data_IF_651364743388
#
_entry.id   IF_651364743388
#
_cell.length_a   1.000
_cell.length_b   1.000
_cell.length_c   1.000
_cell.angle_alpha   90.00
_cell.angle_beta   90.00
_cell.angle_gamma   90.00
#
_symmetry.space_group_name_H-M   'P 1'
#
loop_
_entity.id
_entity.type
_entity.pdbx_description
1 polymer ?
#
# COMPACT_ATOMS: atom_id res chain seq x y z
N UNK A 1 16.01 25.46 3.72
CA UNK A 1 17.04 25.06 2.71
C UNK A 1 17.18 23.85 2.59
N UNK A 2 17.18 22.81 1.49
CA UNK A 2 17.57 21.52 1.57
C UNK A 2 18.65 21.16 1.85
N UNK A 3 18.49 19.62 1.62
CA UNK A 3 19.98 18.94 2.72
C UNK A 3 21.04 18.57 1.43
N UNK A 4 19.96 18.83 0.07
CA UNK A 4 21.47 19.05 -1.04
C UNK A 4 22.19 19.94 -0.89
N UNK A 5 21.03 21.60 -0.68
CA UNK A 5 21.57 23.00 -0.94
C UNK A 5 22.83 23.14 0.40
N UNK A 6 22.60 22.41 1.55
CA UNK A 6 23.37 22.47 2.59
C UNK A 6 25.00 21.79 2.40
N UNK A 7 24.83 20.24 1.72
CA UNK A 7 25.63 19.51 1.72
C UNK A 7 26.67 20.83 0.65
N UNK A 8 26.10 20.89 -0.58
CA UNK A 8 26.88 21.64 -1.28
C UNK A 8 27.51 23.16 -0.68
N UNK A 9 26.60 23.54 0.38
CA UNK A 9 27.24 24.63 0.77
C UNK A 9 28.52 24.31 1.90
N UNK A 10 28.17 23.47 2.50
CA UNK A 10 29.56 22.58 3.08
C UNK A 10 30.63 22.22 2.92
N UNK A 11 30.60 21.58 1.58
CA UNK A 11 31.83 21.78 1.06
C UNK A 11 32.69 23.10 0.46
N UNK A 12 31.88 23.79 -0.08
CA UNK A 12 32.75 25.21 -0.65
C UNK A 12 33.53 25.91 1.07
N UNK A 13 32.16 25.58 2.26
CA UNK A 13 33.08 26.37 3.34
C UNK A 13 34.50 25.32 3.40
N UNK A 14 34.20 23.56 3.38
CA UNK A 14 35.23 23.03 4.19
C UNK A 14 36.72 23.46 3.19
N UNK A 15 36.17 23.65 1.76
CA UNK A 15 37.59 23.68 1.39
C UNK A 15 38.40 24.86 1.52
N UNK A 16 38.10 25.79 2.15
CA UNK A 16 39.11 26.44 3.09
C UNK A 16 39.55 25.96 4.56
N UNK A 17 39.26 24.64 5.12
CA UNK A 17 39.63 24.37 6.34
C UNK A 17 40.58 23.16 6.06
N UNK A 18 41.49 23.10 7.42
CA UNK A 18 42.69 22.21 7.66
C UNK A 18 41.80 20.76 6.80
N UNK A 19 42.80 19.75 6.02
CA UNK A 19 42.75 18.42 5.97
C UNK A 19 41.35 18.49 4.87
N UNK A 20 40.57 19.45 4.36
CA UNK A 20 40.15 19.33 2.63
C UNK A 20 40.58 17.78 2.06
N UNK A 21 41.74 18.04 1.42
CA UNK A 21 42.36 16.87 1.00
C UNK A 21 42.07 15.23 1.20
N UNK A 22 41.89 15.45 2.33
CA UNK A 22 41.17 14.13 2.70
C UNK A 22 39.52 13.78 2.69
N UNK A 23 39.07 14.62 2.05
CA UNK A 23 37.53 14.30 1.77
C UNK A 23 37.05 13.88 0.08
N UNK A 24 36.36 13.20 0.27
CA UNK A 24 35.99 12.55 -0.86
C UNK A 24 34.61 13.39 -1.62
N UNK A 25 34.43 13.47 -2.63
CA UNK A 25 33.76 13.97 -3.55
C UNK A 25 31.67 14.17 -2.60
N UNK A 26 31.00 14.70 -2.80
CA UNK A 26 29.64 14.95 -1.33
C UNK A 26 29.20 14.02 -1.65
N UNK A 27 28.88 12.95 -3.28
CA UNK A 27 28.27 12.00 -3.06
C UNK A 27 28.30 10.93 -2.32
N UNK A 28 29.53 10.81 -1.76
CA UNK A 28 30.28 9.88 -0.92
C UNK A 28 29.91 9.45 0.87
N UNK A 29 29.14 10.52 0.92
CA UNK A 29 28.89 11.28 2.09
C UNK A 29 27.20 11.41 2.20
N UNK A 30 26.66 10.53 3.21
CA UNK A 30 25.37 10.95 3.82
C UNK A 30 25.65 12.11 5.21
N UNK A 31 24.24 13.07 5.41
CA UNK A 31 24.09 13.36 6.85
C UNK A 31 23.66 12.44 7.83
N UNK A 32 24.26 12.64 9.15
CA UNK A 32 23.42 11.95 10.00
C UNK A 32 22.96 13.30 11.26
N UNK A 33 22.38 12.65 11.93
CA UNK A 33 21.96 13.73 12.83
C UNK A 33 21.07 12.94 14.33
N UNK A 34 20.81 13.09 15.55
CA UNK A 34 20.05 12.64 16.33
C UNK A 34 18.72 12.61 16.62
N UNK A 35 17.90 11.95 16.40
CA UNK A 35 16.46 12.45 16.47
C UNK A 35 16.22 12.64 17.83
N UNK A 36 14.92 13.76 18.28
CA UNK A 36 14.78 14.21 18.84
C UNK A 36 13.20 13.11 19.32
N UNK A 37 12.49 12.41 18.76
CA UNK A 37 11.78 11.33 19.18
C UNK A 37 12.65 10.00 19.70
N UNK A 38 13.88 9.32 19.08
CA UNK A 38 14.17 8.41 19.51
C UNK A 38 15.40 8.64 20.30
N UNK A 39 15.83 9.41 20.19
CA UNK A 39 17.23 9.65 20.79
C UNK A 39 18.50 9.07 20.07
N UNK A 40 17.95 8.48 18.85
CA UNK A 40 19.25 7.74 17.96
C UNK A 40 19.79 8.57 16.92
N UNK A 41 20.53 7.85 16.73
CA UNK A 41 20.96 8.32 14.81
C UNK A 41 20.29 8.26 14.12
N UNK A 42 19.72 8.82 13.12
CA UNK A 42 19.36 8.90 12.08
C UNK A 42 20.41 8.97 11.05
N UNK A 43 19.94 8.58 9.39
CA UNK A 43 20.60 8.93 8.24
C UNK A 43 20.12 9.42 7.49
N UNK A 44 20.10 10.58 6.71
CA UNK A 44 19.39 11.39 6.12
C UNK A 44 19.65 11.43 4.15
N UNK A 45 19.34 9.77 4.07
CA UNK A 45 19.45 9.60 2.61
C UNK A 45 18.75 10.66 1.57
N UNK A 46 17.31 10.76 1.81
CA UNK A 46 16.50 11.98 1.35
C UNK A 46 17.17 13.43 1.52
N UNK A 47 18.03 13.86 0.33
CA UNK A 47 18.57 15.31 0.40
C UNK A 47 17.23 16.16 0.14
N UNK A 48 16.73 16.28 -0.50
CA UNK A 48 15.51 16.38 -0.44
C UNK A 48 14.65 17.38 0.37
N UNK A 49 14.73 16.75 1.69
CA UNK A 49 14.00 16.87 2.80
C UNK A 49 14.74 18.28 2.90
N UNK A 50 14.39 19.28 4.02
CA UNK A 50 14.58 20.66 4.35
C UNK A 50 14.93 20.52 5.81
N UNK A 51 16.15 20.92 6.13
CA UNK A 51 16.80 21.13 7.59
C UNK A 51 16.10 21.23 8.62
N UNK A 52 14.89 22.43 8.43
CA UNK A 52 13.86 22.46 9.57
C UNK A 52 12.76 21.93 9.65
N UNK A 53 12.85 20.45 8.38
CA UNK A 53 11.63 19.45 8.61
C UNK A 53 12.40 18.15 9.24
N UNK A 54 13.39 18.31 9.46
CA UNK A 54 14.27 17.79 10.22
C UNK A 54 14.04 17.28 12.07
N UNK A 55 13.69 16.44 12.73
CA UNK A 55 13.25 16.68 14.07
C UNK A 55 14.05 16.28 14.84
N UNK A 56 15.30 16.99 14.68
CA UNK A 56 16.75 16.74 15.52
C UNK A 56 16.62 17.22 16.88
N UNK A 57 17.34 16.24 17.95
CA UNK A 57 17.43 16.57 19.07
C UNK A 57 18.14 17.76 19.26
N UNK A 58 19.47 17.82 18.39
CA UNK A 58 20.03 19.51 18.79
C UNK A 58 20.30 19.81 16.78
N UNK A 59 20.36 21.18 16.83
CA UNK A 59 20.99 21.51 14.98
C UNK A 59 22.24 20.94 15.01
N UNK A 60 22.70 19.99 15.18
CA UNK A 60 24.26 19.07 15.12
C UNK A 60 23.98 18.17 13.92
N UNK A 61 25.05 17.98 12.71
CA UNK A 61 24.70 17.12 11.97
C UNK A 61 26.16 16.69 11.69
N UNK A 62 25.99 14.95 11.54
CA UNK A 62 27.48 14.96 11.12
C UNK A 62 27.85 13.89 9.72
N UNK A 63 28.81 14.62 8.99
CA UNK A 63 29.07 13.59 7.86
C UNK A 63 29.58 12.11 7.80
N UNK A 64 28.82 11.21 7.38
CA UNK A 64 29.49 9.79 7.44
C UNK A 64 29.90 9.29 5.79
N UNK A 65 30.76 8.61 5.96
CA UNK A 65 30.83 8.06 4.49
C UNK A 65 29.99 6.98 4.43
N UNK A 66 29.02 6.69 3.11
CA UNK A 66 28.11 5.86 2.58
C UNK A 66 28.92 4.76 2.34
N UNK A 67 28.80 3.72 2.00
CA UNK A 67 28.70 2.24 1.88
C UNK A 67 29.06 2.47 0.39
N UNK A 68 29.78 1.47 0.15
CA UNK A 68 30.37 1.78 -1.49
C UNK A 68 29.42 0.87 -2.49
N UNK A 69 28.72 0.21 -1.70
CA UNK A 69 27.60 -1.17 -2.55
C UNK A 69 26.19 -0.21 -2.51
N UNK A 70 26.22 -0.01 -4.02
CA UNK A 70 24.52 0.45 -4.28
C UNK A 70 23.34 -0.39 -3.69
N UNK A 71 23.45 -1.71 -3.60
CA UNK A 71 22.34 -2.76 -2.97
C UNK A 71 22.05 -2.18 -1.64
N UNK A 72 23.48 -1.81 -0.83
CA UNK A 72 23.20 -1.45 0.19
C UNK A 72 23.31 -0.59 1.01
N UNK A 73 23.05 0.74 0.44
CA UNK A 73 22.86 1.80 0.22
C UNK A 73 21.12 1.62 0.10
N UNK A 74 20.31 1.41 -0.80
CA UNK A 74 18.97 1.02 -1.32
C UNK A 74 18.56 0.51 -0.16
N UNK A 75 18.85 -0.88 0.59
CA UNK A 75 18.63 -1.58 0.97
C UNK A 75 18.87 -0.44 2.82
N UNK A 76 19.86 0.49 3.17
CA UNK A 76 19.61 1.37 3.83
C UNK A 76 18.54 2.68 4.12
N UNK A 77 18.49 2.86 2.64
CA UNK A 77 17.44 3.75 2.22
C UNK A 77 15.72 3.37 2.99
N UNK A 78 15.31 1.65 2.44
CA UNK A 78 14.29 1.23 2.47
C UNK A 78 14.06 1.36 4.44
N UNK A 79 15.35 0.81 5.09
CA UNK A 79 15.09 0.50 6.12
C UNK A 79 14.68 1.56 6.92
N UNK A 80 15.81 3.07 6.63
CA UNK A 80 15.55 4.65 7.49
C UNK A 80 14.02 4.72 7.42
N UNK A 81 13.17 4.21 6.44
CA UNK A 81 11.89 4.80 5.72
C UNK A 81 11.08 4.07 6.49
N UNK A 82 11.28 2.58 7.05
CA UNK A 82 10.22 2.09 7.71
C UNK A 82 10.42 2.29 8.87
N UNK A 83 12.00 2.33 9.57
CA UNK A 83 12.31 3.01 10.76
C UNK A 83 11.26 4.38 11.17
N UNK A 84 11.19 4.51 10.38
CA UNK A 84 10.54 6.39 10.22
C UNK A 84 9.18 6.43 10.54
N UNK A 85 8.52 5.40 10.22
CA UNK A 85 7.24 4.86 9.67
C UNK A 85 6.56 3.93 10.85
N UNK A 86 7.66 3.06 11.22
CA UNK A 86 7.09 1.94 12.31
C UNK A 86 7.52 2.51 13.97
N UNK A 87 7.90 3.62 13.89
CA UNK A 87 9.16 4.42 15.25
C UNK A 87 10.11 3.46 15.88
N UNK A 88 10.02 2.35 15.12
CA UNK A 88 11.38 1.25 15.80
C UNK A 88 12.76 0.87 14.82
N UNK A 89 13.84 1.31 15.45
CA UNK A 89 14.47 1.22 14.86
C UNK A 89 15.35 -0.25 14.45
N UNK A 90 16.08 -0.01 13.19
CA UNK A 90 16.67 -1.64 13.00
C UNK A 90 17.72 -1.95 14.07
N UNK A 91 18.26 -1.27 14.67
CA UNK A 91 19.61 -1.31 15.62
C UNK A 91 18.59 -2.41 16.91
N UNK A 92 17.55 -1.37 17.15
CA UNK A 92 16.70 -2.29 18.40
C UNK A 92 16.22 -3.67 17.88
N UNK A 93 15.82 -3.51 16.48
CA UNK A 93 15.23 -4.96 15.85
C UNK A 93 16.20 -6.26 16.10
N UNK A 94 17.39 -5.61 15.87
CA UNK A 94 18.36 -6.22 15.49
C UNK A 94 18.58 -7.25 17.43
N UNK A 95 19.00 -6.03 17.92
CA UNK A 95 19.66 -6.42 19.31
C UNK A 95 18.34 -7.05 20.03
N UNK A 96 16.82 -6.98 19.51
CA UNK A 96 16.07 -8.11 19.75
C UNK A 96 15.89 -9.17 18.96
N UNK A 97 16.50 -9.25 18.27
CA UNK A 97 16.81 -10.52 17.72
C UNK A 97 17.72 -11.07 18.14
N UNK A 98 18.50 -10.78 18.32
CA UNK A 98 19.90 -11.46 18.81
C UNK A 98 19.73 -12.07 19.90
N UNK A 99 18.74 -11.52 20.83
CA UNK A 99 18.60 -11.37 22.66
C UNK A 99 17.31 -12.75 22.56
N UNK A 100 16.72 -12.54 21.60
CA UNK A 100 15.31 -13.49 21.67
C UNK A 100 15.57 -14.55 20.06
N UNK A 101 15.83 -15.92 20.28
CA UNK A 101 15.48 -16.75 19.20
C UNK A 101 14.30 -16.66 18.35
N UNK A 102 13.37 -16.62 19.21
CA UNK A 102 11.43 -16.40 18.59
C UNK A 102 11.64 -14.93 17.69
N UNK A 103 12.52 -14.27 18.32
CA UNK A 103 12.12 -12.61 17.08
C UNK A 103 12.65 -13.06 15.89
N UNK A 104 14.04 -13.92 15.95
CA UNK A 104 14.98 -13.81 15.18
C UNK A 104 14.19 -14.65 13.76
N UNK A 105 13.50 -15.78 14.37
CA UNK A 105 12.85 -16.64 13.79
C UNK A 105 11.28 -15.94 13.18
N UNK A 106 10.60 -15.41 13.93
CA UNK A 106 10.04 -14.62 13.28
C UNK A 106 9.74 -13.92 12.30
N UNK A 107 11.30 -12.97 12.70
CA UNK A 107 11.61 -12.17 11.29
C UNK A 107 11.84 -12.47 9.89
N UNK A 108 12.09 -13.56 10.06
CA UNK A 108 13.00 -14.44 8.62
C UNK A 108 11.82 -14.96 7.90
N UNK A 109 10.78 -15.89 8.94
CA UNK A 109 9.40 -16.24 8.36
C UNK A 109 8.47 -15.62 7.80
N UNK A 110 8.49 -14.06 8.16
CA UNK A 110 7.91 -13.16 7.08
C UNK A 110 8.42 -12.14 6.67
N UNK A 111 9.64 -12.59 5.95
CA UNK A 111 10.69 -12.00 5.46
C UNK A 111 10.34 -12.92 4.41
N UNK A 112 10.45 -14.25 4.41
CA UNK A 112 9.87 -15.10 2.94
C UNK A 112 8.59 -15.19 2.58
N UNK A 113 7.40 -15.02 3.59
CA UNK A 113 6.20 -14.62 3.52
C UNK A 113 5.74 -13.25 2.24
N UNK A 114 6.56 -12.19 2.76
CA UNK A 114 6.68 -10.89 1.92
C UNK A 114 7.30 -11.57 0.66
N UNK A 115 8.22 -12.58 0.26
CA UNK A 115 8.64 -12.15 -0.68
C UNK A 115 7.91 -13.27 -1.42
N UNK A 116 7.22 -14.34 -1.40
CA UNK A 116 6.42 -14.98 -1.91
C UNK A 116 5.37 -14.44 -2.19
N UNK A 117 4.77 -13.14 -1.50
CA UNK A 117 3.45 -12.55 -2.10
C UNK A 117 4.02 -11.36 -2.48
N UNK A 118 5.14 -10.66 -2.84
CA UNK A 118 5.48 -9.78 -4.32
C UNK A 118 5.75 -10.99 -5.24
N UNK A 119 6.94 -11.92 -4.75
CA UNK A 119 6.83 -12.56 -6.52
C UNK A 119 5.17 -12.81 -7.11
N UNK A 120 4.14 -13.62 -6.44
CA UNK A 120 3.13 -13.29 -7.10
C UNK A 120 1.87 -12.67 -7.15
N UNK A 121 2.63 -11.38 -6.89
CA UNK A 121 2.04 -9.76 -7.35
C UNK A 121 2.83 -9.88 -8.05
N UNK A 122 3.90 -9.76 -8.85
CA UNK A 122 4.83 -9.56 -9.69
C UNK A 122 4.26 -10.47 -11.00
N UNK A 123 4.36 -11.59 -10.79
CA UNK A 123 4.07 -12.70 -11.94
C UNK A 123 3.00 -12.77 -12.20
N UNK A 124 1.43 -11.74 -11.67
CA UNK A 124 0.32 -11.30 -12.76
C UNK A 124 0.36 -9.57 -13.57
N UNK A 125 2.17 -9.68 -13.48
CA UNK A 125 2.21 -8.12 -14.48
C UNK A 125 1.36 -7.19 -13.70
N UNK A 126 2.01 -5.97 -14.52
CA UNK A 126 1.50 -4.62 -14.15
C UNK A 126 0.01 -4.61 -13.76
N UNK A 127 -0.99 -5.15 -14.82
CA UNK A 127 -2.43 -5.22 -13.91
C UNK A 127 -2.60 -5.81 -12.73
N UNK A 128 -2.19 -6.50 -12.26
CA UNK A 128 -2.05 -7.20 -10.91
C UNK A 128 -1.47 -6.37 -9.74
N UNK A 129 -0.74 -5.70 -10.03
CA UNK A 129 0.42 -4.81 -9.20
C UNK A 129 -0.73 -3.53 -9.05
N UNK A 130 -1.19 -2.85 -10.15
CA UNK A 130 -2.55 -1.58 -10.10
C UNK A 130 -4.07 -2.27 -9.72
N UNK A 131 -4.23 -3.33 -9.63
CA UNK A 131 -5.49 -3.99 -9.18
C UNK A 131 -5.11 -3.91 -7.22
N UNK A 132 -3.55 -4.75 -7.10
CA UNK A 132 -3.51 -4.57 -5.85
C UNK A 132 -3.37 -2.81 -4.65
N UNK A 133 -2.89 -2.31 -5.88
CA UNK A 133 -3.02 -0.70 -5.21
C UNK A 133 -4.62 0.03 -5.23
N UNK A 134 -5.31 -0.43 -6.14
CA UNK A 134 -6.48 0.57 -6.85
C UNK A 134 -7.65 0.24 -6.90
N UNK A 135 -7.49 -1.53 -6.68
CA UNK A 135 -9.15 -2.03 -6.58
C UNK A 135 -10.36 -1.73 -5.87
N UNK A 136 -11.67 -1.22 -5.77
CA UNK A 136 -12.56 -0.91 -5.27
C UNK A 136 -12.91 -2.40 -4.62
N UNK A 137 -13.31 -1.70 -3.38
CA UNK A 137 -13.97 -2.71 -2.84
C UNK A 137 -15.14 -3.89 -3.03
N UNK A 138 -15.33 -5.01 -2.71
CA UNK A 138 -16.61 -5.66 -3.50
C UNK A 138 -16.68 -6.25 -2.21
N UNK A 139 -18.33 -6.26 -2.14
CA UNK A 139 -18.90 -7.17 -1.48
C UNK A 139 -20.54 -7.46 -1.71
N UNK A 140 -20.12 -9.04 -2.49
CA UNK A 140 -21.08 -9.95 -3.35
C UNK A 140 -22.34 -9.59 -1.87
N UNK A 141 -22.26 -9.71 -1.13
CA UNK A 141 -23.90 -9.98 -0.09
C UNK A 141 -24.18 -8.88 -0.16
N UNK A 142 -25.47 -8.57 -0.37
CA UNK A 142 -26.27 -7.44 -0.56
C UNK A 142 -26.94 -7.42 0.62
N UNK A 143 -27.41 -6.32 1.41
CA UNK A 143 -28.28 -6.21 2.84
C UNK A 143 -29.58 -6.27 2.65
N UNK A 144 -30.52 -6.77 3.47
CA UNK A 144 -31.77 -6.74 3.29
C UNK A 144 -32.42 -5.65 3.23
N UNK A 145 -32.29 -4.76 3.35
CA UNK A 145 -32.38 -3.11 3.10
C UNK A 145 -32.02 -2.78 0.97
N UNK A 146 -31.08 -3.25 0.55
CA UNK A 146 -30.22 -3.35 -0.68
C UNK A 146 -31.80 -3.58 -1.12
N UNK A 147 -31.63 -4.94 -1.09
CA UNK A 147 -32.70 -5.93 -1.62
C UNK A 147 -33.75 -5.35 -1.43
N UNK A 148 -34.35 -4.97 -0.67
CA UNK A 148 -35.82 -4.03 -0.95
C UNK A 148 -35.41 -2.99 -1.61
N UNK A 149 -34.86 -2.16 -1.12
CA UNK A 149 -34.56 -0.89 -2.24
C UNK A 149 -34.46 -1.25 -4.06
N UNK A 150 -33.68 -2.55 -4.35
CA UNK A 150 -33.99 -2.86 -5.58
C UNK A 150 -34.87 -3.53 -6.54
N UNK A 151 -35.69 -4.08 -5.68
CA UNK A 151 -37.21 -4.24 -5.69
C UNK A 151 -38.15 -3.22 -6.26
N UNK A 152 -37.70 -2.11 -5.72
CA UNK A 152 -38.69 -0.67 -5.20
C UNK A 152 -37.91 0.36 -6.89
N UNK A 153 -36.57 0.39 -7.55
CA UNK A 153 -36.22 0.64 -8.24
C UNK A 153 -36.63 -0.05 -9.68
N UNK A 154 -36.68 -0.02 -11.17
CA UNK A 154 -36.99 -0.64 -12.23
C UNK A 154 -35.80 -0.79 -12.92
N UNK A 155 -34.55 0.23 -12.91
CA UNK A 155 -33.14 0.13 -13.61
C UNK A 155 -31.94 0.73 -12.34
N UNK A 156 -31.00 0.58 -12.35
CA UNK A 156 -29.53 0.74 -11.45
C UNK A 156 -29.63 1.86 -12.78
N UNK A 157 -29.89 3.22 -12.11
CA UNK A 157 -29.28 4.65 -12.79
C UNK A 157 -28.02 4.81 -12.09
N UNK A 158 -26.76 4.89 -13.35
CA UNK A 158 -25.44 5.30 -12.98
C UNK A 158 -25.51 6.82 -13.67
N UNK A 159 -24.41 7.60 -13.27
CA UNK A 159 -24.01 8.76 -13.88
C UNK A 159 -22.69 8.41 -14.16
N UNK A 160 -22.19 8.83 -15.65
CA UNK A 160 -20.66 9.16 -16.08
C UNK A 160 -20.26 10.19 -16.64
N UNK A 161 -19.21 10.79 -16.44
CA UNK A 161 -18.54 11.93 -16.54
C UNK A 161 -17.44 11.65 -18.15
N UNK A 162 -18.39 12.31 -18.89
CA UNK A 162 -17.38 12.17 -19.99
C UNK A 162 -16.60 13.43 -20.44
N UNK A 163 -15.36 13.67 -21.34
CA UNK A 163 -14.93 14.47 -21.73
C UNK A 163 -14.71 14.76 -23.36
N UNK A 164 -15.42 15.84 -24.17
CA UNK A 164 -16.01 15.61 -25.48
C UNK A 164 -14.40 16.02 -26.32
N UNK A 165 -14.20 16.09 -27.53
CA UNK A 165 -12.90 16.53 -28.47
C UNK A 165 -13.01 17.98 -28.69
N UNK A 166 -14.04 18.30 -28.53
CA UNK A 166 -14.30 20.15 -28.31
C UNK A 166 -12.77 20.97 -27.47
N UNK A 167 -12.89 21.77 -28.88
CA UNK A 167 -11.63 22.76 -28.55
C UNK A 167 -12.56 24.03 -28.18
N UNK A 168 -12.43 25.02 -26.84
CA UNK A 168 -12.19 23.76 -25.41
C UNK A 168 -12.50 22.61 -25.48
N UNK A 169 -12.12 21.85 -24.33
CA UNK A 169 -12.72 20.15 -24.45
C UNK A 169 -14.30 20.34 -23.60
N UNK A 170 -15.39 19.86 -23.74
CA UNK A 170 -16.28 20.11 -22.41
C UNK A 170 -16.88 19.02 -22.10
N UNK A 171 -17.14 18.96 -20.55
CA UNK A 171 -17.58 17.62 -19.71
C UNK A 171 -18.86 17.88 -19.99
N UNK A 172 -19.33 16.51 -20.13
CA UNK A 172 -20.74 15.81 -20.77
C UNK A 172 -21.24 15.19 -19.23
N UNK A 173 -22.28 15.12 -18.72
CA UNK A 173 -22.43 14.32 -17.99
C UNK A 173 -23.66 13.06 -18.52
N UNK A 174 -23.36 11.54 -18.73
CA UNK A 174 -24.19 11.34 -18.84
C UNK A 174 -24.91 10.67 -18.28
N UNK A 175 -26.33 10.20 -17.73
CA UNK A 175 -27.11 9.44 -16.90
C UNK A 175 -27.73 8.67 -18.02
N UNK A 176 -27.28 7.03 -17.26
CA UNK A 176 -27.77 5.46 -17.91
C UNK A 176 -28.57 4.70 -17.07
N UNK A 177 -29.46 4.15 -17.61
CA UNK A 177 -30.54 3.40 -16.84
C UNK A 177 -30.03 1.84 -17.09
N UNK A 178 -29.00 1.19 -16.63
CA UNK A 178 -28.80 -0.23 -16.60
C UNK A 178 -29.77 -1.26 -15.86
N UNK A 179 -29.54 -2.01 -16.39
CA UNK A 179 -30.24 -3.52 -15.97
C UNK A 179 -29.27 -3.80 -14.47
N UNK A 180 -30.13 -4.23 -13.81
CA UNK A 180 -29.75 -3.72 -12.00
C UNK A 180 -28.38 -5.69 -11.89
N UNK A 181 -28.40 -6.17 -12.95
CA UNK A 181 -27.20 -7.54 -12.73
C UNK A 181 -26.09 -6.81 -13.40
N UNK A 182 -26.48 -5.26 -14.23
CA UNK A 182 -25.28 -5.12 -15.32
C UNK A 182 -24.20 -5.27 -14.86
N UNK A 183 -23.06 -5.86 -15.56
CA UNK A 183 -21.70 -6.25 -15.52
C UNK A 183 -21.00 -5.03 -15.70
N UNK A 184 -19.09 -4.90 -15.36
CA UNK A 184 -18.85 -3.84 -15.43
C UNK A 184 -18.64 -3.56 -16.85
N UNK A 185 -17.88 -4.74 -18.00
CA UNK A 185 -17.49 -4.67 -19.13
C UNK A 185 -19.17 -4.37 -19.84
N UNK A 186 -20.27 -4.55 -19.32
CA UNK A 186 -21.58 -4.34 -20.35
C UNK A 186 -21.82 -2.29 -19.95
N UNK A 187 -21.27 -2.49 -18.33
CA UNK A 187 -21.40 -0.46 -18.35
C UNK A 187 -20.86 -0.10 -19.29
N UNK A 188 -19.34 -0.39 -19.44
CA UNK A 188 -18.69 0.44 -20.48
C UNK A 188 -19.18 0.42 -21.63
N UNK A 189 -19.56 -0.20 -22.23
CA UNK A 189 -20.19 -0.69 -23.59
C UNK A 189 -21.03 0.46 -23.65
N UNK A 190 -21.94 -0.39 -22.91
CA UNK A 190 -23.06 1.52 -22.53
C UNK A 190 -22.57 2.63 -22.34
N UNK A 191 -21.48 2.80 -21.47
CA UNK A 191 -21.16 4.83 -21.82
C UNK A 191 -20.57 4.93 -22.75
N UNK A 192 -19.39 3.96 -23.56
CA UNK A 192 -18.92 4.45 -24.72
C UNK A 192 -19.88 4.26 -25.80
N UNK A 193 -20.88 3.86 -25.99
CA UNK A 193 -22.10 3.79 -27.11
C UNK A 193 -22.76 5.07 -26.53
N UNK A 194 -23.08 5.50 -25.59
CA UNK A 194 -23.33 6.97 -25.28
C UNK A 194 -23.08 7.82 -25.65
N UNK A 195 -21.74 7.93 -25.19
CA UNK A 195 -20.71 9.32 -25.70
C UNK A 195 -20.26 9.38 -27.18
N UNK A 196 -20.51 7.75 -27.68
CA UNK A 196 -20.19 7.84 -29.19
C UNK A 196 -21.25 8.73 -30.36
N UNK A 197 -22.47 8.82 -29.01
CA UNK A 197 -23.84 9.13 -29.81
C UNK A 197 -23.59 10.76 -29.69
N UNK A 198 -22.72 11.10 -28.90
CA UNK A 198 -22.31 12.59 -28.67
C UNK A 198 -21.43 13.71 -29.50
N UNK A 199 -20.69 12.58 -30.35
CA UNK A 199 -19.51 12.65 -30.87
C UNK A 199 -20.56 13.39 -32.52
N UNK A 200 -20.07 14.60 -32.58
CA UNK A 200 -20.80 14.89 -34.33
C UNK A 200 -19.76 14.45 -35.14
N UNK A 201 -19.68 13.58 -36.13
CA UNK A 201 -18.73 13.23 -36.86
C UNK A 201 -18.90 11.68 -37.53
N UNK A 202 -18.46 11.03 -38.48
CA UNK A 202 -18.39 9.82 -38.39
C UNK A 202 -17.04 9.31 -37.42
N UNK A 203 -17.72 8.12 -36.63
CA UNK A 203 -17.14 7.53 -35.60
C UNK A 203 -16.68 6.52 -36.19
N UNK A 204 -14.85 6.24 -36.55
CA UNK A 204 -14.81 5.06 -36.99
C UNK A 204 -15.16 3.46 -36.23
N UNK A 205 -15.19 2.91 -36.88
CA UNK A 205 -16.40 1.44 -36.39
C UNK A 205 -14.45 0.98 -35.93
N UNK A 206 -14.53 0.72 -33.91
CA UNK A 206 -13.71 0.08 -33.61
C UNK A 206 -13.90 -1.21 -33.64
N UNK A 207 -13.83 -2.00 -34.28
CA UNK A 207 -13.94 -3.67 -34.30
C UNK A 207 -13.15 -4.57 -32.84
N UNK A 208 -12.98 -3.71 -31.99
CA UNK A 208 -12.24 -4.27 -30.84
C UNK A 208 -13.28 -3.60 -29.99
N UNK A 209 -13.77 -4.64 -28.45
CA UNK A 209 -14.59 -4.74 -27.57
C UNK A 209 -13.87 -3.16 -26.49
N UNK A 210 -14.44 -2.02 -26.72
CA UNK A 210 -14.00 -1.45 -25.46
C UNK A 210 -13.93 -2.07 -23.99
N UNK A 211 -14.80 -2.85 -23.89
CA UNK A 211 -14.50 -3.51 -22.23
C UNK A 211 -13.03 -4.06 -21.97
N UNK A 212 -12.23 -4.06 -22.79
CA UNK A 212 -10.47 -4.85 -23.03
C UNK A 212 -9.96 -3.89 -22.54
N UNK A 213 -10.43 -2.35 -22.74
CA UNK A 213 -9.44 -0.90 -22.59
C UNK A 213 -9.63 -0.19 -21.72
N UNK A 214 -10.79 -0.07 -21.41
CA UNK A 214 -11.19 0.92 -20.18
C UNK A 214 -11.61 -0.06 -18.66
N UNK A 215 -11.30 0.94 -18.06
CA UNK A 215 -11.68 0.28 -16.40
C UNK A 215 -13.02 1.69 -16.23
N UNK A 216 -13.80 1.13 -15.29
CA UNK A 216 -14.01 1.75 -14.71
C UNK A 216 -13.61 2.78 -13.20
N UNK A 217 -13.81 3.78 -13.20
CA UNK A 217 -12.98 4.28 -12.15
C UNK A 217 -14.31 5.26 -11.42
N UNK A 218 -14.22 4.84 -9.88
CA UNK A 218 -15.13 5.76 -9.31
C UNK A 218 -14.44 7.07 -9.23
N UNK A 219 -15.41 8.48 -9.64
CA UNK A 219 -15.71 9.37 -9.47
C UNK A 219 -15.08 10.28 -8.06
N UNK A 220 -13.94 11.08 -8.23
CA UNK A 220 -13.55 11.55 -7.04
C UNK A 220 -12.74 10.85 -6.05
N UNK A 221 -12.64 9.43 -6.26
CA UNK A 221 -11.40 8.49 -5.73
C UNK A 221 -10.51 7.76 -5.89
N UNK A 222 -9.40 7.21 -5.75
CA UNK A 222 -8.43 6.39 -6.42
C UNK A 222 -8.65 4.85 -6.68
N UNK A 223 -10.58 4.70 -6.84
CA UNK A 223 -10.88 3.01 -6.94
C UNK A 223 -11.25 2.93 -8.22
N UNK A 224 -10.95 1.63 -8.85
CA UNK A 224 -11.09 1.33 -9.97
C UNK A 224 -11.64 -0.41 -10.32
N UNK A 225 -12.78 -0.21 -10.86
CA UNK A 225 -13.27 -1.85 -11.09
C UNK A 225 -12.81 -2.66 -11.94
N UNK A 226 -11.73 -3.46 -11.85
CA UNK A 226 -10.85 -4.30 -12.79
C UNK A 226 -11.69 -5.90 -12.79
N UNK A 227 -12.63 -6.36 -12.31
CA UNK A 227 -13.29 -7.57 -12.79
C UNK A 227 -14.48 -6.89 -13.60
N UNK A 228 -14.25 -7.61 -14.80
CA UNK A 228 -15.03 -7.11 -16.51
C UNK A 228 -16.51 -7.70 -15.71
N UNK A 229 -16.83 -9.05 -15.65
CA UNK A 229 -18.10 -9.79 -15.07
C UNK A 229 -18.15 -9.72 -13.91
N UNK A 230 -18.09 -9.17 -12.80
CA UNK A 230 -18.13 -8.44 -11.77
C UNK A 230 -19.83 -7.61 -11.38
N UNK A 231 -20.82 -7.86 -11.35
CA UNK A 231 -22.05 -6.96 -11.30
C UNK A 231 -21.57 -5.78 -10.53
N UNK A 232 -22.39 -4.30 -11.09
CA UNK A 232 -21.90 -3.13 -10.42
C UNK A 232 -22.22 -3.19 -9.09
N UNK A 233 -23.84 -4.09 -8.69
CA UNK A 233 -24.15 -3.73 -7.32
C UNK A 233 -23.42 -4.65 -6.39
N UNK A 234 -22.22 -5.33 -6.65
CA UNK A 234 -21.45 -5.89 -6.00
C UNK A 234 -20.49 -5.17 -5.06
N UNK A 235 -20.24 -4.04 -5.81
CA UNK A 235 -18.96 -3.12 -5.24
C UNK A 235 -19.88 -2.21 -4.39
N UNK A 236 -19.10 -1.92 -2.97
CA UNK A 236 -19.23 -1.33 -2.11
C UNK A 236 -20.17 0.13 -2.42
N UNK A 237 -19.27 0.74 -3.00
CA UNK A 237 -19.41 1.89 -3.29
C UNK A 237 -20.94 2.01 -3.98
N UNK A 238 -21.10 1.43 -4.55
CA UNK A 238 -22.43 1.11 -5.54
C UNK A 238 -23.38 0.90 -4.58
N UNK A 239 -23.15 0.20 -3.86
CA UNK A 239 -24.31 -0.26 -2.46
C UNK A 239 -24.63 0.63 -1.45
N UNK A 240 -23.26 1.94 -1.34
CA UNK A 240 -23.83 2.96 -0.35
C UNK A 240 -24.70 4.15 -0.76
N UNK A 241 -23.85 4.44 -2.12
CA UNK A 241 -24.90 5.36 -3.10
C UNK A 241 -26.47 4.69 -2.85
N UNK A 242 -27.20 3.49 -3.53
CA UNK A 242 -28.07 3.01 -3.44
C UNK A 242 -28.92 3.40 -1.85
N UNK A 243 -28.02 2.93 -0.82
CA UNK A 243 -28.66 3.34 0.45
C UNK A 243 -28.81 4.29 1.04
N UNK A 244 -27.89 5.25 0.24
CA UNK A 244 -28.19 6.62 0.16
C UNK A 244 -29.47 7.59 -0.62
N UNK A 245 -30.08 6.64 -1.61
CA UNK A 245 -30.50 7.19 -2.59
C UNK A 245 -29.45 8.12 -3.47
N UNK A 246 -28.62 8.13 -3.33
CA UNK A 246 -27.96 8.83 -4.33
C UNK A 246 -27.40 8.02 -5.78
N UNK A 247 -27.13 8.60 -6.84
CA UNK A 247 -26.84 7.97 -8.12
C UNK A 247 -24.85 7.59 -7.89
N UNK A 248 -24.48 6.42 -7.97
CA UNK A 248 -23.37 6.02 -8.53
C UNK A 248 -22.51 6.73 -9.81
N UNK A 249 -21.59 7.55 -9.21
CA UNK A 249 -20.58 8.15 -10.60
C UNK A 249 -19.59 7.70 -10.96
N UNK A 250 -19.55 7.34 -12.62
CA UNK A 250 -18.54 5.75 -12.34
C UNK A 250 -18.14 6.82 -14.00
N UNK A 251 -16.97 6.95 -14.21
CA UNK A 251 -16.30 7.31 -15.82
C UNK A 251 -15.55 6.26 -16.27
N UNK A 252 -15.50 5.56 -17.16
CA UNK A 252 -14.41 5.11 -18.23
C UNK A 252 -13.02 5.45 -18.50
N UNK A 253 -12.28 4.87 -17.84
CA UNK A 253 -10.19 5.38 -18.25
C UNK A 253 -9.61 4.27 -18.92
N UNK A 254 -8.92 4.86 -19.52
CA UNK A 254 -7.77 3.74 -20.31
C UNK A 254 -7.00 3.01 -19.27
N UNK A 255 -6.61 1.80 -19.57
CA UNK A 255 -6.22 0.74 -18.46
C UNK A 255 -4.47 1.50 -18.52
N UNK A 256 -4.26 1.72 -19.75
CA UNK A 256 -3.26 2.43 -20.42
C UNK A 256 -2.29 3.42 -19.01
N UNK A 257 -3.22 4.71 -19.52
CA UNK A 257 -3.28 5.80 -18.48
C UNK A 257 -3.38 5.53 -16.98
N UNK A 258 -4.24 4.92 -16.15
CA UNK A 258 -3.75 4.33 -14.97
C UNK A 258 -2.51 3.38 -15.01
N UNK A 259 -1.86 2.44 -15.36
CA UNK A 259 -0.81 2.08 -15.49
C UNK A 259 0.19 3.03 -15.34
N UNK A 260 0.33 4.08 -16.13
CA UNK A 260 1.66 5.28 -16.10
C UNK A 260 1.11 5.89 -15.39
N UNK A 261 0.21 6.69 -14.82
CA UNK A 261 -0.03 6.80 -13.55
C UNK A 261 0.05 6.75 -12.34
N UNK A 262 0.62 5.44 -12.44
CA UNK A 262 1.00 4.59 -10.82
C UNK A 262 2.65 3.97 -11.47
N UNK A 263 3.38 4.46 -12.40
CA UNK A 263 4.62 4.29 -12.70
C UNK A 263 4.65 2.64 -12.87
N UNK A 264 4.16 2.04 -13.38
CA UNK A 264 4.23 0.44 -13.54
C UNK A 264 4.49 0.87 -15.52
N UNK A 265 5.13 -0.76 -15.68
CA UNK A 265 5.19 -0.58 -16.70
C UNK A 265 3.99 -1.00 -17.91
N UNK A 266 4.25 -0.39 -18.86
CA UNK A 266 2.83 -0.48 -19.88
C UNK A 266 3.05 -2.20 -20.67
N UNK A 267 1.60 -2.18 -20.75
CA UNK A 267 1.00 -3.83 -21.51
C UNK A 267 1.91 -3.77 -22.35
N UNK A 268 3.04 -5.14 -23.00
CA UNK A 268 3.58 -5.81 -24.04
C UNK A 268 2.90 -5.86 -25.04
N UNK A 269 2.73 -5.90 -25.75
CA UNK A 269 1.80 -6.16 -27.33
C UNK A 269 0.84 -7.08 -27.27
N UNK A 270 0.10 -7.18 -27.96
CA UNK A 270 -1.17 -8.58 -27.68
C UNK A 270 -0.66 -9.61 -28.02
N UNK A 271 0.07 -10.81 -27.83
CA UNK A 271 0.09 -11.94 -28.17
C UNK A 271 0.48 -12.58 -27.52
N UNK A 272 0.69 -12.76 -26.04
CA UNK A 272 0.91 -14.28 -25.17
C UNK A 272 0.38 -13.92 -23.31
N UNK A 273 -0.18 -12.69 -23.28
CA UNK A 273 -0.71 -12.81 -21.67
C UNK A 273 -2.07 -12.37 -21.78
N UNK A 274 -3.53 -13.28 -22.16
CA UNK A 274 -4.29 -13.04 -21.87
C UNK A 274 -4.38 -12.79 -20.30
N UNK A 275 -5.00 -11.83 -19.80
CA UNK A 275 -5.41 -10.99 -18.73
C UNK A 275 -6.49 -11.97 -17.84
N UNK A 276 -6.10 -13.22 -17.30
CA UNK A 276 -7.53 -13.55 -16.95
C UNK A 276 -7.37 -13.43 -15.25
N UNK A 277 -8.61 -12.73 -15.51
CA UNK A 277 -9.53 -11.53 -14.08
C UNK A 277 -8.93 -13.21 -13.13
N UNK A 278 -8.27 -12.63 -11.98
CA UNK A 278 -8.60 -13.23 -10.62
C UNK A 278 -9.65 -13.69 -9.82
N UNK A 279 -9.95 -14.19 -10.49
CA UNK A 279 -11.53 -14.83 -9.68
C UNK A 279 -10.86 -16.17 -8.34
N UNK A 280 -9.84 -16.00 -8.52
CA UNK A 280 -9.16 -16.67 -7.35
C UNK A 280 -8.18 -16.34 -6.63
N UNK A 281 -8.43 -14.78 -6.50
CA UNK A 281 -7.94 -14.18 -4.97
C UNK A 281 -8.58 -14.03 -4.10
N UNK A 282 -10.12 -14.66 -4.17
CA UNK A 282 -11.16 -15.27 -3.19
C UNK A 282 -10.18 -15.80 -1.79
N UNK A 283 -8.80 -15.80 -1.39
CA UNK A 283 -8.78 -15.98 -0.47
C UNK A 283 -7.32 -15.14 -0.18
N UNK A 284 -7.22 -14.52 0.82
CA UNK A 284 -6.64 -13.89 1.84
C UNK A 284 -5.82 -15.35 2.43
N UNK A 285 -4.64 -15.67 2.50
CA UNK A 285 -4.29 -16.74 3.33
C UNK A 285 -4.34 -16.48 4.66
N UNK A 286 -5.09 -17.44 5.50
CA UNK A 286 -5.54 -17.53 6.53
C UNK A 286 -4.05 -16.93 6.96
N UNK A 287 -3.80 -15.88 8.13
CA UNK A 287 -2.34 -15.99 8.92
C UNK A 287 -2.62 -17.33 9.58
N UNK A 288 -1.46 -17.61 9.51
CA UNK A 288 -1.06 -18.69 10.57
C UNK A 288 -1.13 -20.44 9.77
N UNK A 289 0.12 -20.22 9.19
CA UNK A 289 0.57 -21.88 8.74
C UNK A 289 2.41 -21.75 9.22
N UNK A 290 1.94 -21.47 10.14
CA UNK A 290 3.30 -21.15 11.26
C UNK A 290 4.01 -23.18 11.17
N UNK A 291 4.61 -23.62 10.08
CA UNK A 291 5.33 -24.81 10.32
C UNK A 291 6.99 -24.66 10.70
N UNK A 292 7.65 -24.97 11.92
CA UNK A 292 8.13 -24.38 12.55
C UNK A 292 9.68 -26.40 12.27
N UNK A 293 10.26 -26.14 11.12
CA UNK A 293 10.99 -27.11 11.09
C UNK A 293 12.42 -26.75 12.29
N UNK A 294 12.24 -27.05 13.17
CA UNK A 294 13.10 -27.33 14.06
C UNK A 294 13.99 -28.61 14.09
N UNK A 295 15.47 -28.68 14.27
CA UNK A 295 16.06 -30.22 14.30
C UNK A 295 15.10 -30.99 15.90
N UNK A 296 14.73 -32.44 15.14
CA UNK A 296 14.39 -32.49 16.28
C UNK A 296 15.05 -33.15 17.20
N UNK A 297 16.04 -32.92 17.72
CA UNK A 297 16.31 -33.61 18.92
C UNK A 297 15.42 -34.25 19.67
N UNK A 298 15.90 -35.54 20.44
CA UNK A 298 14.82 -36.50 20.88
C UNK A 298 13.26 -35.66 21.86
N UNK A 299 12.31 -35.21 21.67
CA UNK A 299 11.72 -34.44 22.30
C UNK A 299 10.59 -35.42 22.45
N UNK A 300 10.26 -35.70 23.67
CA UNK A 300 8.81 -36.16 24.81
C UNK A 300 7.81 -35.67 24.07
N UNK A 301 7.05 -36.29 24.00
CA UNK A 301 5.72 -36.25 23.65
C UNK A 301 5.23 -35.23 25.06
N UNK A 302 4.60 -34.09 25.30
CA UNK A 302 4.00 -33.85 26.31
C UNK A 302 2.55 -34.54 26.43
N UNK A 303 1.91 -35.15 26.17
CA UNK A 303 0.95 -36.41 25.73
C UNK A 303 1.11 -37.63 27.00
N UNK A 304 2.35 -37.93 27.02
CA UNK A 304 3.15 -38.73 27.24
C UNK A 304 3.50 -38.76 28.57
N UNK A 305 3.41 -37.20 29.11
CA UNK A 305 4.10 -37.26 30.35
C UNK A 305 2.71 -37.34 31.33
N UNK A 306 2.81 -37.97 32.33
CA UNK A 306 1.39 -38.62 33.24
C UNK A 306 1.61 -37.53 34.57
N UNK A 307 2.47 -36.65 34.62
CA UNK A 307 2.54 -35.87 35.81
C UNK A 307 1.51 -34.58 35.96
N UNK A 308 1.15 -34.05 36.77
CA UNK A 308 0.36 -32.79 37.42
C UNK A 308 1.01 -32.00 37.28
N UNK A 309 0.71 -30.56 36.78
CA UNK A 309 1.20 -29.60 36.13
C UNK A 309 1.61 -28.89 37.89
N UNK A 310 2.50 -28.54 37.78
CA UNK A 310 2.90 -27.54 39.20
C UNK A 310 3.69 -26.07 38.42
N UNK A 311 3.64 -25.51 39.10
CA UNK A 311 4.29 -24.00 38.62
C UNK A 311 4.77 -23.42 40.63
N UNK A 312 5.95 -23.47 40.39
CA UNK A 312 6.53 -22.72 41.49
C UNK A 312 7.37 -20.96 41.14
N UNK A 313 6.29 -20.27 41.83
CA UNK A 313 6.68 -19.04 41.98
C UNK A 313 8.12 -18.56 43.42
N UNK A 314 9.00 -18.18 42.50
CA UNK A 314 10.31 -17.61 43.46
C UNK A 314 10.80 -16.70 44.12
N UNK A 315 10.10 -15.68 43.74
CA UNK A 315 10.02 -14.59 44.02
C UNK A 315 9.55 -13.64 43.08
N UNK A 316 8.88 -12.23 43.94
CA UNK A 316 8.63 -11.16 42.32
C UNK A 316 9.10 -9.93 43.26
N UNK A 317 9.92 -9.22 42.47
CA UNK A 317 10.38 -7.90 42.67
C UNK A 317 9.64 -7.02 42.72
N UNK A 318 9.59 -6.06 43.73
CA UNK A 318 8.85 -4.67 44.03
C UNK A 318 7.62 -5.03 43.64
N UNK A 319 6.93 -5.22 44.59
CA UNK A 319 5.00 -4.49 44.61
C UNK A 319 4.81 -3.38 45.26
N UNK A 320 4.32 -2.14 44.46
CA UNK A 320 4.16 -1.21 45.10
C UNK A 320 2.84 -0.99 46.03
N UNK A 321 2.62 -1.87 46.79
CA UNK A 321 1.57 -1.80 47.87
C UNK A 321 1.83 -0.31 48.54
N UNK A 322 0.76 0.65 47.91
CA UNK A 322 0.88 1.92 48.95
C UNK A 322 0.60 1.55 50.40
N UNK A 323 1.12 2.33 51.17
CA UNK A 323 0.39 2.04 52.53
C UNK A 323 0.14 3.73 52.84
N UNK A 324 -1.49 3.60 52.10
CA UNK A 324 -1.67 4.58 52.70
C UNK A 324 -3.44 4.15 52.82
N UNK A 325 -3.67 4.02 54.48
CA UNK A 325 -5.00 3.88 54.85
C UNK A 325 -4.84 4.75 56.43
N UNK A 326 -5.21 5.99 56.70
CA UNK A 326 -5.32 6.95 58.04
C UNK A 326 -6.87 6.25 58.43
N UNK A 327 -6.72 5.14 59.26
CA UNK A 327 -8.26 5.15 59.94
C UNK A 327 -8.15 5.68 61.49
N UNK A 328 -8.63 6.61 61.43
CA UNK A 328 -9.01 7.54 62.97
C UNK A 328 -9.74 6.49 63.69
N UNK A 329 -9.58 5.80 65.09
CA UNK A 329 -9.92 6.28 66.14
C UNK A 329 -8.77 6.18 66.99
N UNK A 330 -8.48 7.07 67.95
CA UNK A 330 -9.65 8.34 68.81
C UNK A 330 -9.25 9.65 69.54
#
# INVERSE_FOLDING_TARGET
MSLSSLKAYLWTLASKEPFYECLGPPSDYVLQGISALTAEGEYFYNENCTFSGLQLMLPLMRLEKVADDSQTIEQNKQNAMIAKISTISQADLNAAAEARSEVAWTRQRLLSMADANVTRLNAGGPVAVAHYLTAAAQQPKLTTSLQRCLRHIPHLTISAICVDCSDPPQQHLLALNLPKEVTVASAIKEIVDAQTRLVKGEVGCHDLDPASKYLLKVCCSQEYLFDPESALIHYMYVQECLEKGEIPRLTPVLLEDVLDCLGLPPLETPGTTEYRPATTLTHLPSVIELHGEGDVEATTDVWDLRDYFSLTVRSAQKSAVGVDAPTRVT
#
